data_IF_390663856257
#
_entry.id   IF_390663856257
#
_cell.length_a   1.000
_cell.length_b   1.000
_cell.length_c   1.000
_cell.angle_alpha   90.00
_cell.angle_beta   90.00
_cell.angle_gamma   90.00
#
_symmetry.space_group_name_H-M   'P 1'
#
loop_
_entity.id
_entity.type
_entity.pdbx_description
1 polymer ?
#
# COMPACT_ATOMS: atom_id res chain seq x y z
N UNK A 1 -7.80 5.69 -12.40
CA UNK A 1 -9.00 4.61 -12.07
C UNK A 1 -8.93 3.03 -12.63
N UNK A 2 -8.81 2.30 -11.30
CA UNK A 2 -8.52 0.74 -11.86
C UNK A 2 -9.57 0.05 -11.34
N UNK A 3 -10.38 -0.67 -11.86
CA UNK A 3 -11.73 -1.59 -11.38
C UNK A 3 -11.37 -3.28 -11.27
N UNK A 4 -11.09 -3.98 -10.33
CA UNK A 4 -10.98 -5.27 -9.95
C UNK A 4 -12.03 -5.92 -9.56
N UNK A 5 -12.48 -7.09 -10.02
CA UNK A 5 -14.07 -7.88 -9.28
C UNK A 5 -13.63 -9.18 -9.38
N UNK A 6 -14.16 -9.69 -8.03
CA UNK A 6 -13.77 -11.05 -7.62
C UNK A 6 -14.90 -11.85 -7.67
N UNK A 7 -15.08 -12.83 -8.35
CA UNK A 7 -16.00 -13.97 -7.89
C UNK A 7 -15.49 -15.14 -7.60
N UNK A 8 -16.33 -14.92 -6.04
CA UNK A 8 -15.91 -15.94 -5.15
C UNK A 8 -16.94 -17.57 -5.28
N UNK A 9 -16.76 -17.77 -6.32
CA UNK A 9 -17.52 -19.14 -6.98
C UNK A 9 -17.81 -19.83 -6.04
N UNK A 10 -16.84 -20.54 -5.06
CA UNK A 10 -17.65 -21.73 -4.35
C UNK A 10 -18.30 -21.52 -2.85
N UNK A 11 -18.21 -20.94 -2.46
CA UNK A 11 -19.51 -20.26 -1.12
C UNK A 11 -18.75 -21.07 -0.12
N UNK A 12 -17.61 -21.58 -0.01
CA UNK A 12 -16.95 -22.56 1.46
C UNK A 12 -16.18 -21.33 2.17
N UNK A 13 -16.01 -20.29 2.28
CA UNK A 13 -15.81 -19.24 2.87
C UNK A 13 -16.80 -18.67 3.46
N UNK A 14 -18.31 -18.17 2.27
CA UNK A 14 -18.91 -17.82 2.93
C UNK A 14 -20.19 -18.61 2.74
N UNK A 15 -21.65 -17.95 2.89
CA UNK A 15 -22.83 -18.49 2.83
C UNK A 15 -23.31 -19.90 2.37
N UNK A 16 -22.48 -20.25 1.51
CA UNK A 16 -22.47 -21.19 0.55
C UNK A 16 -22.81 -20.69 -0.85
N UNK A 17 -23.35 -19.78 -1.01
CA UNK A 17 -23.73 -18.64 -1.92
C UNK A 17 -22.47 -18.12 -2.80
N UNK A 18 -23.09 -18.19 -4.52
CA UNK A 18 -21.79 -18.14 -4.88
C UNK A 18 -22.32 -16.46 -5.07
N UNK A 19 -21.26 -15.62 -4.84
CA UNK A 19 -21.44 -13.86 -5.09
C UNK A 19 -20.19 -13.38 -5.76
N UNK A 20 -20.90 -12.26 -6.76
CA UNK A 20 -19.49 -11.62 -7.39
C UNK A 20 -19.96 -9.92 -6.50
N UNK A 21 -18.07 -9.84 -6.35
CA UNK A 21 -18.40 -8.34 -5.45
C UNK A 21 -17.54 -7.68 -6.58
N UNK A 22 -17.66 -6.83 -6.66
CA UNK A 22 -16.61 -5.11 -7.00
C UNK A 22 -15.67 -4.01 -6.02
N UNK A 23 -14.32 -4.43 -6.40
CA UNK A 23 -13.35 -3.78 -5.65
C UNK A 23 -13.35 -2.54 -6.97
N UNK A 24 -12.40 -1.11 -6.12
CA UNK A 24 -12.02 -0.08 -6.65
C UNK A 24 -11.10 0.78 -5.83
N UNK A 25 -9.65 1.01 -6.41
CA UNK A 25 -8.70 1.95 -5.86
C UNK A 25 -8.49 3.17 -6.74
N UNK A 26 -8.01 3.78 -6.06
CA UNK A 26 -7.46 5.02 -7.03
C UNK A 26 -5.66 5.45 -6.08
N UNK A 27 -4.71 6.34 -7.22
CA UNK A 27 -4.02 6.55 -6.90
C UNK A 27 -3.73 7.54 -7.64
N UNK A 28 -3.09 8.75 -7.14
CA UNK A 28 -2.28 9.94 -7.30
C UNK A 28 -1.29 10.43 -6.47
N UNK A 29 -0.52 11.13 -7.17
CA UNK A 29 1.14 11.36 -7.11
C UNK A 29 1.25 12.62 -7.78
N UNK A 30 2.18 13.51 -7.33
CA UNK A 30 3.06 14.47 -7.62
C UNK A 30 4.34 14.11 -6.71
N UNK A 31 5.17 15.00 -8.31
CA UNK A 31 6.64 15.21 -7.79
C UNK A 31 6.88 16.47 -8.05
N UNK A 32 8.19 17.07 -6.84
CA UNK A 32 8.75 18.39 -7.50
C UNK A 32 10.04 18.03 -7.46
N UNK A 33 11.16 18.40 -8.53
CA UNK A 33 12.43 18.12 -8.94
C UNK A 33 12.75 19.24 -8.68
N UNK A 34 13.69 20.26 -7.63
CA UNK A 34 14.87 20.81 -7.40
C UNK A 34 15.79 20.90 -7.67
N UNK A 35 16.37 21.32 -9.68
CA UNK A 35 17.43 21.14 -9.92
C UNK A 35 18.78 21.37 -9.63
N UNK A 36 18.75 22.48 -8.83
CA UNK A 36 19.83 22.82 -7.94
C UNK A 36 20.38 21.98 -7.00
N UNK A 37 19.65 21.29 -6.45
CA UNK A 37 20.06 20.83 -5.10
C UNK A 37 19.96 18.97 -5.41
N UNK A 38 19.60 18.79 -7.12
CA UNK A 38 19.02 17.46 -7.69
C UNK A 38 18.38 16.65 -6.92
N UNK A 39 17.54 17.18 -5.83
CA UNK A 39 16.45 16.59 -5.14
C UNK A 39 15.29 16.58 -5.50
N UNK A 40 14.54 15.61 -5.06
CA UNK A 40 12.64 15.66 -5.58
C UNK A 40 12.18 14.97 -4.39
N UNK A 41 11.15 15.51 -4.32
CA UNK A 41 10.30 16.04 -3.15
C UNK A 41 8.52 15.21 -3.76
N UNK A 42 8.04 14.23 -3.01
CA UNK A 42 7.01 13.74 -3.74
C UNK A 42 5.81 13.81 -2.27
N UNK A 43 4.75 13.17 -3.13
CA UNK A 43 3.90 13.07 -2.51
C UNK A 43 2.62 12.41 -2.95
N UNK A 44 2.71 11.32 -2.34
CA UNK A 44 1.19 10.39 -3.21
C UNK A 44 0.21 9.78 -2.08
N UNK A 45 -0.99 9.58 -2.74
CA UNK A 45 -2.30 9.16 -2.27
C UNK A 45 -2.93 7.79 -2.85
N UNK A 46 -3.32 6.90 -2.17
CA UNK A 46 -3.37 5.69 -2.47
C UNK A 46 -5.11 5.64 -1.53
N UNK A 47 -5.85 4.80 -1.85
CA UNK A 47 -7.52 4.58 -1.51
C UNK A 47 -7.97 3.35 -2.53
N UNK A 48 -8.21 2.44 -1.58
CA UNK A 48 -8.86 1.05 -1.59
C UNK A 48 -10.23 0.82 -1.02
N UNK A 49 -11.25 0.38 -1.72
CA UNK A 49 -12.42 0.56 -1.76
C UNK A 49 -12.33 -0.54 -0.58
N UNK A 50 -13.57 -1.37 0.22
CA UNK A 50 -13.97 -2.68 0.86
C UNK A 50 -13.88 -3.59 0.29
N UNK A 51 -13.60 -4.40 -1.02
CA UNK A 51 -13.56 -5.19 -1.93
C UNK A 51 -12.11 -4.93 -2.84
N UNK A 52 -11.49 -4.55 -2.77
CA UNK A 52 -10.49 -4.31 -3.22
C UNK A 52 -8.90 -5.26 -3.07
N UNK A 53 -8.51 -5.58 -3.92
CA UNK A 53 -7.50 -6.87 -4.19
C UNK A 53 -6.70 -6.44 -5.37
N UNK A 54 -5.61 -6.46 -5.07
CA UNK A 54 -4.31 -6.38 -5.97
C UNK A 54 -3.64 -7.07 -6.50
N UNK A 55 -3.76 -8.47 -5.70
CA UNK A 55 -2.45 -9.55 -6.05
C UNK A 55 -1.20 -9.45 -5.96
N UNK A 56 -1.08 -8.14 -5.59
CA UNK A 56 0.07 -7.78 -5.71
C UNK A 56 1.03 -8.34 -4.69
N UNK A 57 2.20 -9.16 -4.50
CA UNK A 57 2.99 -9.62 -3.47
C UNK A 57 3.63 -8.40 -2.69
N UNK A 58 3.25 -8.24 -1.38
CA UNK A 58 4.32 -7.83 -0.47
C UNK A 58 5.53 -7.81 0.30
N UNK A 59 6.37 -7.91 -0.55
CA UNK A 59 7.50 -9.06 -0.56
C UNK A 59 8.12 -8.34 0.41
N UNK A 60 8.19 -7.03 0.38
CA UNK A 60 9.18 -5.68 1.09
C UNK A 60 7.99 -5.16 2.71
N UNK A 61 7.14 -5.04 2.44
CA UNK A 61 6.15 -4.58 3.22
C UNK A 61 5.73 -5.13 4.31
N UNK A 62 6.11 -4.31 5.81
CA UNK A 62 5.65 -5.06 6.91
C UNK A 62 4.33 -5.61 7.16
N UNK A 63 2.92 -5.55 6.48
CA UNK A 63 1.84 -5.75 6.88
C UNK A 63 1.14 -5.33 5.43
N UNK A 64 1.53 -4.93 4.15
CA UNK A 64 0.76 -4.62 3.09
C UNK A 64 1.01 -3.71 2.34
N UNK A 65 1.17 -3.55 0.89
CA UNK A 65 1.85 -2.95 0.13
C UNK A 65 0.62 -1.40 0.23
N UNK A 66 1.04 -0.74 -0.48
CA UNK A 66 0.12 1.02 -0.12
C UNK A 66 -1.09 0.69 -1.64
N UNK A 67 -1.07 0.12 -2.02
CA UNK A 67 -1.73 -0.62 -3.50
C UNK A 67 -2.75 -1.18 -2.97
N UNK A 68 -2.37 -2.53 -1.66
CA UNK A 68 -3.16 -3.15 -1.31
C UNK A 68 -4.36 -2.91 -0.18
N UNK A 69 -4.15 -1.81 0.05
CA UNK A 69 -4.57 -1.29 1.85
C UNK A 69 -6.60 -0.94 1.30
N UNK A 70 -7.15 -1.25 2.24
CA UNK A 70 -8.35 -1.05 2.18
C UNK A 70 -8.90 0.06 3.01
N UNK A 71 -8.22 1.50 2.40
CA UNK A 71 -8.66 2.33 3.01
C UNK A 71 -8.11 3.54 2.50
N UNK A 72 -6.82 3.83 3.06
CA UNK A 72 -6.44 5.54 2.80
C UNK A 72 -4.70 5.27 3.04
N UNK A 73 -3.78 5.31 2.24
CA UNK A 73 -2.17 5.07 2.04
C UNK A 73 -1.66 7.15 2.03
N UNK A 74 -1.02 7.31 2.49
CA UNK A 74 -0.35 9.05 2.19
C UNK A 74 0.90 8.97 2.35
N UNK A 75 1.71 9.16 1.88
CA UNK A 75 3.27 8.94 1.29
C UNK A 75 3.87 10.52 0.85
N UNK A 76 4.88 10.43 1.81
CA UNK A 76 5.77 11.77 1.70
C UNK A 76 7.15 11.07 1.61
N UNK A 77 7.82 11.52 0.67
CA UNK A 77 9.40 11.30 0.47
C UNK A 77 10.27 12.01 -0.51
N UNK A 78 11.59 11.75 0.05
CA UNK A 78 12.56 13.00 -0.45
C UNK A 78 13.45 11.64 -1.21
N UNK A 79 13.69 12.40 -2.15
CA UNK A 79 14.71 11.32 -3.12
C UNK A 79 15.90 12.87 -3.42
N UNK A 80 17.03 12.40 -2.64
CA UNK A 80 18.39 12.92 -3.48
C UNK A 80 19.29 12.15 -4.03
N UNK A 81 19.47 12.63 -5.03
CA UNK A 81 20.62 12.25 -5.95
C UNK A 81 22.10 12.39 -5.43
N UNK A 82 23.17 11.44 -5.45
CA UNK A 82 24.86 12.08 -4.95
C UNK A 82 25.48 11.62 -6.18
N UNK A 83 26.38 12.89 -5.61
CA UNK A 83 27.31 13.33 -6.88
C UNK A 83 28.45 12.34 -6.66
N UNK A 84 28.40 11.08 -7.10
CA UNK A 84 29.34 9.52 -6.76
C UNK A 84 30.62 9.93 -8.06
N UNK A 85 30.91 10.87 -8.34
CA UNK A 85 32.32 11.24 -8.94
C UNK A 85 33.15 11.88 -8.04
N UNK A 86 34.59 11.02 -7.56
CA UNK A 86 35.29 10.14 -8.97
C UNK A 86 35.44 8.92 -7.90
N UNK A 87 34.29 8.20 -7.51
CA UNK A 87 34.87 7.02 -5.74
C UNK A 87 34.76 5.78 -6.73
N UNK A 88 34.41 5.96 -7.90
CA UNK A 88 34.52 4.59 -9.02
C UNK A 88 33.81 4.86 -10.27
N UNK A 89 34.58 4.82 -10.94
CA UNK A 89 34.74 4.64 -12.74
C UNK A 89 33.21 3.58 -13.07
N UNK A 90 32.78 2.98 -12.48
CA UNK A 90 31.84 2.45 -12.19
C UNK A 90 30.52 2.42 -11.45
N UNK A 91 30.02 3.35 -11.19
CA UNK A 91 29.16 3.93 -10.48
C UNK A 91 28.55 5.22 -11.58
N UNK A 92 27.45 4.36 -12.05
CA UNK A 92 26.83 5.96 -13.28
C UNK A 92 25.93 6.64 -11.97
N UNK A 93 24.71 5.94 -11.43
CA UNK A 93 24.24 6.93 -10.36
C UNK A 93 24.10 6.55 -9.47
N UNK A 94 23.76 7.08 -8.22
CA UNK A 94 23.72 6.83 -6.77
C UNK A 94 22.58 7.94 -6.31
N UNK A 95 21.48 7.55 -5.56
CA UNK A 95 20.38 7.95 -5.07
C UNK A 95 20.06 7.31 -3.59
N UNK A 96 19.66 8.33 -3.15
CA UNK A 96 19.14 7.77 -1.55
C UNK A 96 17.85 8.34 -1.15
N UNK A 97 16.89 7.57 -1.02
CA UNK A 97 14.81 7.82 -0.47
C UNK A 97 15.04 7.79 0.88
N UNK A 98 13.92 8.69 1.36
CA UNK A 98 13.85 8.80 2.89
C UNK A 98 12.16 8.85 2.46
N UNK A 99 11.31 8.14 3.22
CA UNK A 99 10.45 8.66 2.99
C UNK A 99 9.28 8.16 4.33
N UNK A 100 7.64 8.61 4.49
CA UNK A 100 7.15 8.01 5.31
C UNK A 100 6.09 7.85 4.69
N UNK A 101 5.56 6.19 5.20
CA UNK A 101 3.76 6.09 4.87
C UNK A 101 3.43 5.99 5.99
N UNK A 102 1.60 6.44 5.89
CA UNK A 102 0.56 6.55 7.34
C UNK A 102 -0.33 5.97 6.15
N UNK A 103 -0.59 4.48 6.82
CA UNK A 103 -1.71 3.64 6.27
C UNK A 103 -3.13 4.16 7.48
N UNK A 104 -4.25 4.36 7.35
CA UNK A 104 -5.19 4.01 7.79
C UNK A 104 -6.48 3.48 6.95
N UNK A 105 -6.61 2.23 8.01
CA UNK A 105 -7.42 1.26 7.13
C UNK A 105 -9.02 1.03 7.86
N UNK A 106 -9.69 1.06 6.55
CA UNK A 106 -11.23 1.86 6.71
C UNK A 106 -11.72 -0.12 6.93
N UNK A 107 -11.25 -1.49 6.61
CA UNK A 107 -11.52 -2.38 6.45
C UNK A 107 -10.77 -3.43 6.67
N UNK A 108 -10.97 -4.63 7.29
CA UNK A 108 -10.01 -5.77 7.45
C UNK A 108 -9.50 -6.57 5.97
N UNK A 109 -8.31 -7.29 6.58
CA UNK A 109 -7.85 -8.25 5.49
C UNK A 109 -7.38 -7.14 3.99
N UNK A 110 -6.77 -6.15 4.12
CA UNK A 110 -6.28 -5.58 2.81
C UNK A 110 -5.41 -6.60 1.96
N UNK A 111 -5.44 -6.54 0.95
CA UNK A 111 -4.97 -7.36 -0.06
C UNK A 111 -4.75 -9.14 0.47
N UNK A 112 -6.17 -9.14 1.04
CA UNK A 112 -6.37 -10.73 1.12
C UNK A 112 -8.25 -10.99 0.49
N UNK A 113 -8.46 -12.04 -0.21
CA UNK A 113 -9.56 -12.57 -0.43
C UNK A 113 -10.28 -13.51 0.13
N UNK A 114 -9.77 -13.77 1.67
CA UNK A 114 -9.86 -14.88 2.54
C UNK A 114 -10.93 -14.43 3.55
N UNK A 115 -12.18 -14.51 3.26
CA UNK A 115 -12.96 -14.14 4.33
C UNK A 115 -13.69 -12.99 4.01
N UNK A 116 -15.11 -12.10 4.26
CA UNK A 116 -15.71 -10.75 3.66
C UNK A 116 -15.18 -9.61 5.09
N UNK A 117 -14.71 -8.82 4.07
CA UNK A 117 -13.85 -7.33 4.74
C UNK A 117 -15.25 -6.76 5.44
N UNK A 118 -14.80 -6.76 7.20
CA UNK A 118 -15.64 -6.10 8.06
C UNK A 118 -14.87 -4.64 8.22
N UNK A 119 -16.14 -3.51 8.47
CA UNK A 119 -15.73 -2.36 8.59
C UNK A 119 -14.93 -2.52 9.96
N UNK A 120 -13.53 -1.81 10.29
CA UNK A 120 -13.22 -1.72 11.53
C UNK A 120 -13.86 -0.78 12.83
N UNK A 121 -14.29 0.33 12.44
CA UNK A 121 -15.00 0.64 13.76
C UNK A 121 -16.78 -0.42 14.16
N UNK A 122 -16.94 -1.38 13.17
CA UNK A 122 -17.37 -1.91 13.22
C UNK A 122 -17.38 -3.51 14.21
N UNK A 123 -16.43 -3.74 14.23
CA UNK A 123 -15.44 -5.03 14.81
C UNK A 123 -16.25 -5.71 15.88
N UNK A 124 -16.51 -3.97 16.85
CA UNK A 124 -16.86 -4.39 18.58
C UNK A 124 -18.38 -4.53 18.46
N UNK A 125 -18.82 -4.26 17.58
CA UNK A 125 -20.59 -4.45 17.64
C UNK A 125 -20.95 -5.90 17.62
N UNK A 126 -20.56 -6.99 17.12
CA UNK A 126 -21.33 -8.10 17.22
C UNK A 126 -19.69 -8.90 17.38
N UNK A 127 -19.83 -9.84 18.15
CA UNK A 127 -19.11 -10.97 17.82
C UNK A 127 -18.81 -12.01 16.79
N UNK A 128 -19.41 -12.24 16.13
CA UNK A 128 -19.49 -12.42 14.56
C UNK A 128 -18.83 -11.86 14.35
N UNK A 129 -18.07 -10.60 13.89
CA UNK A 129 -16.99 -9.47 13.18
C UNK A 129 -15.60 -10.13 13.96
N UNK A 130 -15.46 -10.81 14.85
CA UNK A 130 -14.10 -11.22 15.08
C UNK A 130 -13.05 -11.77 14.51
N UNK A 131 -12.19 -11.22 13.85
CA UNK A 131 -11.06 -11.38 13.56
C UNK A 131 -10.05 -12.65 13.95
N UNK A 132 -9.43 -13.52 13.08
CA UNK A 132 -8.19 -14.39 13.50
C UNK A 132 -7.23 -13.83 14.08
N UNK A 133 -6.85 -12.70 13.25
CA UNK A 133 -5.31 -11.78 13.82
C UNK A 133 -6.28 -10.74 14.15
N UNK A 134 -5.48 -9.60 15.03
CA UNK A 134 -5.99 -8.58 15.39
C UNK A 134 -6.01 -7.52 14.26
N UNK A 135 -6.70 -6.98 13.75
CA UNK A 135 -7.23 -5.61 12.62
C UNK A 135 -6.23 -4.83 13.21
N UNK A 136 -5.61 -3.86 12.19
CA UNK A 136 -5.09 -2.77 12.50
C UNK A 136 -5.90 -1.64 12.13
N UNK A 137 -6.04 -0.66 12.96
CA UNK A 137 -6.58 0.69 12.58
C UNK A 137 -5.63 1.44 11.73
N UNK A 138 -4.66 1.59 11.81
CA UNK A 138 -3.46 2.58 11.26
C UNK A 138 -2.23 1.58 11.78
N UNK A 139 -1.42 2.12 10.71
CA UNK A 139 0.28 1.57 10.62
C UNK A 139 1.08 3.09 9.97
N UNK A 140 2.33 3.25 10.41
CA UNK A 140 3.28 3.89 9.72
C UNK A 140 4.32 3.72 9.89
N UNK A 141 4.77 3.76 8.47
CA UNK A 141 6.13 2.72 7.81
C UNK A 141 7.37 4.22 7.57
N UNK A 142 8.18 4.24 8.23
CA UNK A 142 9.63 5.54 8.05
C UNK A 142 10.58 4.38 7.33
N UNK A 143 10.81 4.69 6.43
CA UNK A 143 12.01 4.16 5.14
C UNK A 143 12.95 4.68 4.68
N UNK A 144 14.25 3.72 4.49
CA UNK A 144 15.41 4.78 3.95
C UNK A 144 15.68 3.63 2.73
N UNK A 145 15.74 3.77 1.64
CA UNK A 145 16.66 2.85 0.81
C UNK A 145 17.96 3.72 -0.06
N UNK A 146 18.64 2.98 -0.56
CA UNK A 146 19.75 3.56 -1.40
C UNK A 146 19.82 2.70 -2.66
N UNK A 147 19.70 3.32 -4.09
CA UNK A 147 20.28 2.96 -5.03
C UNK A 147 21.18 3.17 -5.90
N UNK A 148 22.02 1.97 -6.45
CA UNK A 148 23.25 2.53 -7.00
C UNK A 148 23.03 1.66 -8.34
N UNK A 149 23.00 2.14 -9.35
CA UNK A 149 23.13 2.07 -10.79
C UNK A 149 25.10 1.87 -10.87
N UNK A 150 25.18 0.86 -11.79
CA UNK A 150 26.49 0.19 -12.24
C UNK A 150 26.56 0.55 -13.79
#
# INVERSE_FOLDING_TARGET
>A
MVFGGIDTGAGLMHSGTKESTTGNAFYVGARYDVTSTRTKIGAEFNHGSKNWITFTPAADDIWTSKLGARGNVYELYVIQEINAAPVSSYIAKAFFRVGFQYYDFDYTGSNNWVGAPVKISDLSASPLNAQMLTPLKNARDLYATMEVKF
#
